data_IF_549525043963
#
_entry.id   IF_549525043963
#
_cell.length_a   1.000
_cell.length_b   1.000
_cell.length_c   1.000
_cell.angle_alpha   90.00
_cell.angle_beta   90.00
_cell.angle_gamma   90.00
#
_symmetry.space_group_name_H-M   'P 1'
#
loop_
_entity.id
_entity.type
_entity.pdbx_description
1 polymer ?
#
# COMPACT_ATOMS: atom_id res chain seq x y z
N UNK A 1 20.96 -20.86 5.84
CA UNK A 1 20.41 -22.26 6.44
C UNK A 1 19.89 -23.15 5.31
N UNK A 2 20.11 -24.58 5.35
CA UNK A 2 19.64 -24.96 4.17
C UNK A 2 18.73 -26.25 4.88
N UNK A 3 18.00 -27.09 4.09
CA UNK A 3 16.91 -28.03 5.26
C UNK A 3 18.20 -29.16 4.53
N UNK A 4 17.94 -30.18 5.62
CA UNK A 4 18.24 -31.40 5.32
C UNK A 4 17.59 -32.29 4.39
N UNK A 5 17.77 -33.60 3.93
CA UNK A 5 17.18 -34.27 3.01
C UNK A 5 15.22 -34.80 4.09
N UNK A 6 15.45 -35.21 5.47
CA UNK A 6 14.43 -35.09 5.87
C UNK A 6 13.24 -34.03 5.95
N UNK A 7 14.17 -33.00 6.01
CA UNK A 7 13.51 -31.90 6.56
C UNK A 7 12.74 -31.39 4.89
N UNK A 8 13.46 -31.63 3.66
CA UNK A 8 12.60 -31.49 2.64
C UNK A 8 11.95 -32.27 1.96
N UNK A 9 11.44 -33.62 2.61
CA UNK A 9 10.61 -34.04 2.52
C UNK A 9 9.55 -34.24 3.64
N UNK A 10 9.58 -33.71 4.35
CA UNK A 10 8.67 -33.16 5.89
C UNK A 10 8.20 -31.74 5.32
N UNK A 11 8.92 -30.94 4.84
CA UNK A 11 8.19 -29.52 4.47
C UNK A 11 6.54 -29.68 3.57
N UNK A 12 6.53 -30.64 2.81
CA UNK A 12 4.87 -30.68 2.18
C UNK A 12 4.02 -31.13 2.94
N UNK A 13 4.54 -31.74 4.28
CA UNK A 13 3.20 -32.52 5.25
C UNK A 13 3.50 -31.43 6.27
N UNK A 14 4.28 -30.55 6.27
CA UNK A 14 4.07 -29.78 7.19
C UNK A 14 3.27 -28.38 7.17
N UNK A 15 3.82 -27.93 5.58
CA UNK A 15 2.68 -26.90 4.95
C UNK A 15 0.90 -27.53 4.81
N UNK A 16 0.94 -28.66 4.57
CA UNK A 16 -0.20 -29.31 4.63
C UNK A 16 -1.08 -28.95 5.87
N UNK A 17 -0.84 -29.50 6.65
CA UNK A 17 -0.80 -29.03 8.10
C UNK A 17 -1.32 -27.92 8.62
N UNK A 18 -0.48 -26.96 8.81
CA UNK A 18 -0.65 -25.88 8.90
C UNK A 18 -1.52 -25.06 7.70
N UNK A 19 -1.31 -25.23 6.56
CA UNK A 19 -3.15 -24.93 5.61
C UNK A 19 -3.94 -25.33 6.12
N UNK A 20 -4.26 -26.50 6.78
CA UNK A 20 -5.13 -27.06 7.44
C UNK A 20 -5.98 -26.63 8.61
N UNK A 21 -4.86 -25.70 9.39
CA UNK A 21 -5.03 -25.57 10.78
C UNK A 21 -5.78 -24.09 10.04
N UNK A 22 -5.23 -23.39 9.60
CA UNK A 22 -5.79 -22.24 8.67
C UNK A 22 -6.90 -21.87 8.06
N UNK A 23 -7.16 -22.90 7.53
CA UNK A 23 -8.39 -23.40 7.04
C UNK A 23 -9.86 -23.50 8.05
N UNK A 24 -9.77 -23.90 8.79
CA UNK A 24 -10.83 -24.50 9.97
C UNK A 24 -10.72 -23.01 11.18
N UNK A 25 -9.65 -22.42 11.23
CA UNK A 25 -9.97 -21.17 11.56
C UNK A 25 -11.25 -20.03 11.07
N UNK A 26 -10.29 -20.16 9.91
CA UNK A 26 -11.13 -19.43 8.72
C UNK A 26 -12.70 -20.04 8.81
N UNK A 27 -12.99 -20.92 8.62
CA UNK A 27 -14.41 -21.46 9.03
C UNK A 27 -15.31 -21.44 9.98
N UNK A 28 -14.31 -21.00 11.05
CA UNK A 28 -14.98 -20.71 12.57
C UNK A 28 -14.89 -19.24 12.48
N UNK A 29 -14.46 -18.10 11.85
CA UNK A 29 -14.81 -16.69 11.67
C UNK A 29 -16.32 -16.55 11.41
N UNK A 30 -16.58 -17.51 10.67
CA UNK A 30 -18.54 -17.75 10.59
C UNK A 30 -19.36 -17.58 11.76
N UNK A 31 -19.06 -18.21 12.98
CA UNK A 31 -19.32 -18.69 14.08
C UNK A 31 -19.48 -18.11 15.27
N UNK A 32 -18.59 -17.01 14.84
CA UNK A 32 -18.23 -16.03 16.21
C UNK A 32 -19.23 -14.69 16.34
N UNK A 33 -19.92 -14.56 17.77
CA UNK A 33 -20.42 -13.59 18.26
C UNK A 33 -20.02 -11.99 18.45
N UNK A 34 -19.24 -12.03 17.73
CA UNK A 34 -18.45 -10.74 17.52
C UNK A 34 -18.23 -10.30 16.33
N UNK A 35 -19.21 -8.71 15.96
CA UNK A 35 -19.77 -8.39 15.08
C UNK A 35 -18.27 -7.18 14.61
N UNK A 36 -17.12 -7.05 14.49
CA UNK A 36 -15.52 -6.91 14.87
C UNK A 36 -15.12 -7.10 13.29
N UNK A 37 -14.65 -6.57 12.36
CA UNK A 37 -13.42 -7.01 11.33
C UNK A 37 -12.24 -6.05 11.81
N UNK A 38 -11.43 -6.53 11.03
CA UNK A 38 -10.20 -6.19 11.53
C UNK A 38 -9.70 -5.55 10.09
N UNK A 39 -9.40 -4.55 9.85
CA UNK A 39 -8.70 -3.99 8.42
C UNK A 39 -7.17 -3.58 8.79
N UNK A 40 -6.53 -4.27 7.70
CA UNK A 40 -5.19 -3.97 8.28
C UNK A 40 -4.63 -2.55 6.93
N UNK A 41 -4.51 -1.26 6.93
CA UNK A 41 -4.47 -0.72 6.12
C UNK A 41 -3.09 0.32 6.51
N UNK A 42 -2.09 1.21 5.49
CA UNK A 42 -1.14 1.66 5.36
C UNK A 42 -1.45 3.09 6.21
N UNK A 43 -0.50 3.82 6.92
CA UNK A 43 -1.04 4.29 7.65
C UNK A 43 -0.75 5.98 7.27
N UNK A 44 -0.46 5.82 6.25
CA UNK A 44 -0.67 6.98 5.02
C UNK A 44 -2.20 7.11 4.67
N UNK A 45 -2.73 6.53 4.52
CA UNK A 45 -4.40 6.38 4.27
C UNK A 45 -5.23 7.11 5.07
N UNK A 46 -5.06 6.47 6.43
CA UNK A 46 -5.11 7.10 7.45
C UNK A 46 -4.79 8.55 7.77
N UNK A 47 -3.85 8.92 7.35
CA UNK A 47 -3.22 10.12 7.81
C UNK A 47 -3.25 11.68 6.82
N UNK A 48 -3.55 10.76 5.72
CA UNK A 48 -3.28 11.65 4.62
C UNK A 48 -4.25 11.06 2.90
N UNK A 49 -5.42 10.19 3.10
CA UNK A 49 -6.24 10.16 1.97
C UNK A 49 -7.36 10.62 2.46
N UNK A 50 -7.96 12.15 1.78
CA UNK A 50 -9.37 12.56 2.22
C UNK A 50 -10.20 11.35 2.16
N UNK A 51 -10.36 10.44 1.56
CA UNK A 51 -11.25 9.41 1.06
C UNK A 51 -11.50 8.55 2.65
N UNK A 52 -10.60 8.25 3.34
CA UNK A 52 -10.71 7.34 4.30
C UNK A 52 -12.00 8.06 5.56
N UNK A 53 -12.55 8.93 5.86
CA UNK A 53 -13.16 8.87 6.54
C UNK A 53 -14.79 8.92 5.47
N UNK A 54 -14.77 9.25 4.74
CA UNK A 54 -16.05 8.82 3.53
C UNK A 54 -16.03 7.35 3.32
N UNK A 55 -14.70 6.61 3.50
CA UNK A 55 -14.88 5.10 3.61
C UNK A 55 -15.43 4.28 4.93
N UNK A 56 -15.06 4.85 5.95
CA UNK A 56 -15.21 4.54 6.95
C UNK A 56 -16.96 4.88 6.87
N UNK A 57 -17.32 5.63 6.93
CA UNK A 57 -18.38 6.75 6.71
C UNK A 57 -19.41 5.33 6.11
N UNK A 58 -19.04 5.12 5.00
CA UNK A 58 -19.84 4.25 3.80
C UNK A 58 -19.84 2.45 4.32
N UNK A 59 -18.70 1.95 5.13
CA UNK A 59 -18.30 0.91 5.64
C UNK A 59 -19.61 0.71 6.89
N UNK A 60 -19.47 1.65 7.91
CA UNK A 60 -20.79 1.52 9.09
C UNK A 60 -22.12 1.53 8.87
N UNK A 61 -22.42 2.25 7.36
CA UNK A 61 -23.86 2.58 7.03
C UNK A 61 -24.11 0.89 5.64
N UNK A 62 -22.91 0.67 5.68
CA UNK A 62 -23.10 -1.00 5.46
C UNK A 62 -23.34 -2.11 5.64
N UNK A 63 -22.78 -1.64 6.92
CA UNK A 63 -22.60 -2.78 8.23
C UNK A 63 -22.81 -2.47 9.30
N UNK A 64 -24.13 -2.05 9.29
CA UNK A 64 -24.84 -1.39 10.52
C UNK A 64 -24.50 -2.48 12.00
N UNK A 65 -24.06 -2.28 12.83
CA UNK A 65 -23.73 -3.22 13.97
C UNK A 65 -22.29 -4.15 13.86
N UNK A 66 -21.51 -3.67 12.47
CA UNK A 66 -20.25 -3.81 13.12
C UNK A 66 -19.44 -2.92 13.41
N UNK A 67 -18.12 -3.26 14.67
CA UNK A 67 -17.10 -2.92 14.64
C UNK A 67 -15.96 -2.43 13.98
N UNK A 68 -15.88 -1.47 13.24
CA UNK A 68 -13.86 -1.60 12.32
C UNK A 68 -12.81 -1.24 13.41
N UNK A 69 -12.12 -2.46 13.87
CA UNK A 69 -11.03 -2.34 14.28
C UNK A 69 -9.50 -1.98 12.77
N UNK A 70 -8.88 -0.61 13.21
CA UNK A 70 -7.69 -0.87 12.10
C UNK A 70 -6.78 -1.04 12.65
N UNK A 71 -5.87 -1.34 12.06
CA UNK A 71 -4.14 -1.88 12.62
C UNK A 71 -3.21 -1.95 11.26
N UNK A 72 -2.19 -0.96 11.68
CA UNK A 72 -1.54 0.16 10.98
C UNK A 72 -0.14 -0.94 10.81
N UNK A 73 -0.36 -1.90 11.40
CA UNK A 73 1.45 -2.78 11.16
C UNK A 73 1.70 -3.21 9.89
N UNK A 74 2.85 -3.01 9.71
CA UNK A 74 2.81 -3.85 8.35
C UNK A 74 2.83 -5.01 7.88
N UNK A 75 2.24 -5.16 6.66
CA UNK A 75 1.66 -6.67 6.09
C UNK A 75 2.68 -7.06 5.67
N UNK A 76 2.83 -8.25 6.71
CA UNK A 76 3.95 -9.31 6.61
C UNK A 76 3.99 -9.85 4.85
N UNK A 77 5.11 -9.95 4.59
CA UNK A 77 5.04 -11.73 3.35
C UNK A 77 4.02 -12.84 3.57
N UNK A 78 3.97 -13.23 5.08
CA UNK A 78 3.11 -14.20 5.25
C UNK A 78 1.42 -14.06 5.28
N UNK A 79 1.14 -13.38 4.12
CA UNK A 79 -0.26 -12.45 3.96
C UNK A 79 -0.99 -13.82 3.74
N UNK A 80 -1.23 -14.82 3.83
CA UNK A 80 -2.47 -15.87 4.52
C UNK A 80 -2.66 -15.96 5.07
N UNK A 81 -1.28 -16.37 6.35
CA UNK A 81 -1.63 -16.10 7.86
C UNK A 81 -2.02 -14.99 7.91
N UNK A 82 -1.85 -14.22 7.91
CA UNK A 82 -2.38 -13.02 8.25
C UNK A 82 -3.96 -12.63 8.17
N UNK A 83 -4.25 -13.12 7.22
CA UNK A 83 -5.66 -12.75 6.93
C UNK A 83 -6.53 -14.07 7.45
N UNK A 84 -5.83 -15.15 7.88
CA UNK A 84 -6.87 -16.26 8.49
C UNK A 84 -6.79 -15.73 10.29
N UNK A 85 -5.61 -14.71 11.26
CA UNK A 85 -5.19 -14.84 12.22
C UNK A 85 -5.45 -13.73 12.82
N UNK A 86 -5.18 -12.59 12.22
CA UNK A 86 -4.75 -10.86 12.29
C UNK A 86 -5.62 -9.80 12.02
N UNK A 87 -6.11 -10.37 10.73
CA UNK A 87 -7.17 -8.95 9.85
C UNK A 87 -8.23 -9.86 9.33
N UNK A 88 -9.15 -9.06 8.78
CA UNK A 88 -10.40 -9.81 7.67
C UNK A 88 -10.14 -9.24 6.63
N UNK A 89 -9.17 -7.64 6.29
CA UNK A 89 -9.01 -7.43 5.40
C UNK A 89 -7.80 -6.54 5.19
N UNK A 90 -6.76 -6.58 4.24
CA UNK A 90 -5.65 -5.29 3.99
C UNK A 90 -5.57 -4.68 2.64
N UNK A 91 -4.93 -3.31 2.77
CA UNK A 91 -4.95 -2.76 1.87
C UNK A 91 -3.14 -3.27 1.65
N UNK A 92 -2.87 -3.42 0.70
CA UNK A 92 -1.46 -3.39 0.36
C UNK A 92 -0.80 -3.31 -1.05
N UNK A 93 0.40 -3.14 -1.77
CA UNK A 93 0.95 -2.87 -2.84
C UNK A 93 2.13 -4.37 -2.61
N UNK A 94 1.57 -5.11 -3.92
CA UNK A 94 2.03 -6.36 -3.62
C UNK A 94 3.35 -6.52 -4.73
N UNK A 95 4.65 -6.50 -4.13
CA UNK A 95 5.77 -6.71 -5.18
C UNK A 95 6.28 -7.56 -5.46
N UNK A 96 5.26 -8.57 -5.30
CA UNK A 96 5.71 -10.14 -5.94
C UNK A 96 4.34 -10.95 -5.94
N UNK A 97 4.09 -11.99 -6.29
CA UNK A 97 3.23 -13.26 -7.22
C UNK A 97 2.45 -13.31 -5.29
N UNK A 98 1.05 -13.46 -5.23
CA UNK A 98 0.39 -13.42 -3.98
C UNK A 98 0.28 -14.91 -4.24
N UNK A 99 -0.03 -15.65 -2.96
CA UNK A 99 -1.03 -17.31 -2.74
C UNK A 99 -1.90 -17.18 -3.32
N UNK A 100 -2.11 -18.60 -4.06
CA UNK A 100 -3.47 -18.82 -4.38
C UNK A 100 -4.79 -18.26 -3.85
N UNK A 101 -4.61 -18.84 -2.14
CA UNK A 101 -5.70 -18.47 -1.31
C UNK A 101 -6.45 -16.93 -1.45
N UNK A 102 -5.50 -16.04 -1.43
CA UNK A 102 -5.53 -14.48 -1.25
C UNK A 102 -6.65 -14.19 -2.82
N UNK A 103 -7.49 -13.73 -2.38
CA UNK A 103 -8.11 -12.61 -3.43
C UNK A 103 -7.85 -11.62 -3.53
N UNK A 104 -7.30 -10.91 -4.67
CA UNK A 104 -7.06 -9.79 -4.97
C UNK A 104 -7.48 -8.55 -5.50
N UNK A 105 -8.14 -7.60 -5.43
CA UNK A 105 -8.61 -6.45 -6.05
C UNK A 105 -7.99 -5.34 -5.91
N UNK A 106 -7.43 -4.28 -7.70
CA UNK A 106 -7.14 -3.44 -7.81
C UNK A 106 -8.45 -2.58 -7.04
N UNK A 107 -7.33 -1.43 -6.17
CA UNK A 107 -8.26 -0.49 -5.58
C UNK A 107 -7.72 0.83 -6.28
N UNK A 108 -6.40 1.39 -6.06
CA UNK A 108 -6.03 2.38 -6.84
C UNK A 108 -4.58 1.85 -7.67
N UNK A 109 -4.64 2.61 -8.61
CA UNK A 109 -3.66 2.54 -9.61
C UNK A 109 -2.95 3.74 -9.10
N UNK A 110 -1.90 3.28 -9.31
CA UNK A 110 -0.32 4.02 -8.14
C UNK A 110 0.21 4.56 -9.13
N UNK A 111 0.79 5.98 -8.85
CA UNK A 111 1.36 6.99 -10.12
C UNK A 111 2.96 7.38 -8.84
N UNK A 112 3.98 7.61 -9.05
CA UNK A 112 5.07 8.18 -8.57
C UNK A 112 4.67 9.42 -8.81
N UNK A 113 5.06 10.60 -7.94
CA UNK A 113 5.32 11.45 -8.04
C UNK A 113 6.65 12.31 -7.23
N UNK A 114 7.64 13.02 -8.28
CA UNK A 114 8.66 14.17 -7.52
C UNK A 114 8.02 15.34 -7.05
N UNK A 115 7.96 15.58 -5.65
CA UNK A 115 7.55 17.01 -5.22
C UNK A 115 9.24 17.89 -5.47
N UNK A 116 9.30 18.65 -6.68
CA UNK A 116 9.92 19.95 -6.51
C UNK A 116 9.17 21.12 -6.71
N UNK A 117 10.31 21.67 -6.20
CA UNK A 117 10.06 24.26 -6.48
C UNK A 117 10.25 23.94 -7.31
N UNK A 118 9.53 25.77 -7.84
CA UNK A 118 10.25 25.60 -9.51
C UNK A 118 11.73 25.91 -9.93
N UNK A 119 12.78 26.72 -8.00
CA UNK A 119 13.95 26.37 -8.33
C UNK A 119 14.37 25.31 -8.64
N UNK A 120 13.95 23.97 -8.61
CA UNK A 120 14.72 22.69 -8.64
C UNK A 120 15.17 22.60 -10.64
N UNK A 121 16.03 22.00 -11.11
CA UNK A 121 16.23 22.14 -12.52
C UNK A 121 15.28 20.92 -13.28
N UNK A 122 14.29 19.91 -12.37
CA UNK A 122 13.40 19.42 -13.01
C UNK A 122 11.86 20.23 -12.97
N UNK A 123 11.80 21.46 -12.08
CA UNK A 123 10.83 21.40 -11.76
C UNK A 123 9.85 22.16 -13.58
N UNK A 124 8.74 22.10 -13.64
CA UNK A 124 7.85 22.17 -14.85
C UNK A 124 7.94 20.91 -15.90
N UNK A 125 8.71 20.47 -15.82
CA UNK A 125 8.69 19.55 -16.81
C UNK A 125 7.08 18.45 -16.50
N UNK A 126 6.64 18.00 -17.92
CA UNK A 126 5.30 17.37 -17.69
C UNK A 126 5.21 15.77 -16.92
N UNK A 127 6.57 15.40 -16.71
CA UNK A 127 7.03 13.98 -16.16
C UNK A 127 8.32 13.79 -16.89
N UNK A 128 8.65 13.01 -15.88
CA UNK A 128 10.45 12.40 -15.77
C UNK A 128 10.80 11.00 -15.72
N UNK A 129 11.83 10.97 -15.97
CA UNK A 129 12.48 9.32 -16.37
C UNK A 129 13.27 8.90 -15.35
N UNK A 130 13.63 7.69 -14.79
CA UNK A 130 14.31 7.19 -14.02
C UNK A 130 15.83 7.81 -14.50
N UNK A 131 16.39 8.26 -15.62
CA UNK A 131 17.49 8.31 -15.97
C UNK A 131 17.75 9.81 -15.55
N UNK A 132 17.00 10.49 -15.61
CA UNK A 132 16.94 12.13 -15.50
C UNK A 132 16.63 12.26 -14.24
N UNK A 133 17.20 11.16 -12.66
CA UNK A 133 17.42 10.82 -11.05
C UNK A 133 18.98 10.98 -10.85
N UNK A 134 20.10 10.54 -12.15
CA UNK A 134 21.10 10.72 -11.58
C UNK A 134 21.70 11.33 -11.07
N UNK A 135 22.66 11.16 -9.64
CA UNK A 135 22.69 12.62 -8.95
C UNK A 135 21.75 13.16 -8.19
N UNK A 136 20.66 13.35 -8.69
CA UNK A 136 19.72 14.01 -7.77
C UNK A 136 19.44 13.29 -6.54
N UNK A 137 19.14 14.67 -5.57
CA UNK A 137 18.96 14.09 -4.21
C UNK A 137 17.36 13.97 -4.05
N UNK A 138 17.16 12.97 -3.29
CA UNK A 138 15.55 12.27 -3.17
C UNK A 138 15.17 12.28 -1.69
N UNK A 139 14.29 12.90 -1.25
CA UNK A 139 14.01 12.69 0.38
C UNK A 139 12.67 11.94 -0.20
N UNK A 140 12.55 10.59 1.07
CA UNK A 140 11.54 9.67 1.50
C UNK A 140 11.26 9.65 2.58
N UNK A 141 9.94 9.12 3.07
CA UNK A 141 9.37 8.86 4.23
C UNK A 141 9.60 7.09 4.39
N UNK A 142 9.93 7.23 5.93
CA UNK A 142 10.28 5.42 6.06
C UNK A 142 9.14 4.34 5.64
N UNK A 143 8.01 5.39 5.95
CA UNK A 143 7.20 4.35 4.99
C UNK A 143 7.14 3.85 3.23
N UNK A 144 7.97 4.37 2.81
CA UNK A 144 8.17 4.57 1.17
C UNK A 144 9.23 3.44 0.80
N UNK A 145 9.98 3.18 1.88
CA UNK A 145 11.56 2.08 1.30
C UNK A 145 11.02 0.91 1.14
N UNK A 146 10.09 0.36 0.66
CA UNK A 146 9.66 -1.17 0.13
C UNK A 146 10.12 -0.47 -1.57
N UNK A 147 9.02 1.00 -1.79
CA UNK A 147 9.20 1.60 -3.15
C UNK A 147 10.47 1.84 -3.35
N UNK A 148 10.95 3.00 -2.65
CA UNK A 148 12.60 3.01 -2.61
C UNK A 148 13.15 2.11 -3.36
N UNK A 149 13.48 0.69 -2.57
CA UNK A 149 14.04 -0.37 -3.02
C UNK A 149 13.59 -1.11 -4.02
N UNK A 150 11.87 -1.18 -4.65
CA UNK A 150 11.94 -1.45 -5.56
C UNK A 150 12.18 -0.34 -6.65
N UNK A 151 12.35 0.58 -7.01
CA UNK A 151 12.80 1.55 -7.53
C UNK A 151 14.11 1.49 -8.23
N UNK A 152 15.19 1.46 -6.91
CA UNK A 152 16.60 0.84 -7.35
C UNK A 152 16.76 -0.15 -8.21
N UNK A 153 15.91 -1.01 -8.42
CA UNK A 153 15.95 -2.65 -8.71
C UNK A 153 15.13 -2.19 -10.69
N UNK A 154 15.05 -1.13 -10.98
CA UNK A 154 14.62 -1.02 -12.11
C UNK A 154 15.37 -1.05 -13.14
N UNK A 155 14.85 -1.32 -14.68
CA UNK A 155 15.85 -0.97 -15.49
C UNK A 155 15.45 0.11 -16.59
N UNK A 156 16.39 0.93 -16.27
CA UNK A 156 16.49 2.45 -16.73
C UNK A 156 17.37 3.67 -15.32
N UNK A 157 17.25 2.85 -13.99
CA UNK A 157 17.81 2.77 -13.46
C UNK A 157 19.10 3.38 -13.48
N UNK A 158 19.77 4.84 -13.02
CA UNK A 158 21.28 5.54 -14.04
C UNK A 158 21.95 4.68 -13.11
N UNK A 159 23.54 4.45 -14.06
CA UNK A 159 24.55 3.94 -13.21
C UNK A 159 25.11 5.17 -11.56
N UNK A 160 25.03 6.55 -12.28
CA UNK A 160 25.22 7.59 -11.08
C UNK A 160 23.63 7.53 -10.51
N UNK A 161 23.77 6.89 -9.56
CA UNK A 161 22.27 6.33 -8.44
C UNK A 161 21.81 7.72 -8.08
N UNK A 162 20.83 8.19 -7.71
CA UNK A 162 19.86 8.98 -6.84
C UNK A 162 20.60 9.04 -5.48
N UNK A 163 20.82 10.23 -4.60
CA UNK A 163 21.06 10.32 -3.22
C UNK A 163 19.72 9.77 -2.93
N UNK A 164 19.55 8.44 -2.30
CA UNK A 164 18.09 8.91 -1.10
C UNK A 164 18.57 9.02 0.23
N UNK A 165 17.69 9.64 0.43
CA UNK A 165 17.82 10.07 1.89
C UNK A 165 16.17 9.93 2.93
N UNK A 166 16.62 8.89 3.43
CA UNK A 166 14.84 8.55 4.47
C UNK A 166 15.31 9.91 5.44
N UNK A 167 13.90 10.23 5.48
CA UNK A 167 13.68 11.82 6.61
C UNK A 167 12.49 10.84 7.26
N UNK A 168 12.45 11.46 8.32
CA UNK A 168 10.92 11.90 9.51
C UNK A 168 9.79 11.76 8.87
N UNK A 169 9.80 13.40 8.02
CA UNK A 169 8.57 13.55 7.34
C UNK A 169 9.22 14.64 6.36
N UNK A 170 8.12 14.75 5.61
CA UNK A 170 8.26 15.98 4.65
C UNK A 170 8.77 17.64 5.03
N UNK A 171 8.06 17.69 6.15
CA UNK A 171 8.39 18.61 6.87
C UNK A 171 9.47 19.65 7.40
N UNK A 172 10.50 18.55 7.41
CA UNK A 172 11.86 18.46 8.04
C UNK A 172 12.90 18.69 6.68
N UNK A 173 12.09 18.15 5.81
CA UNK A 173 13.34 18.83 4.57
C UNK A 173 12.32 19.86 3.51
N UNK A 174 11.70 20.55 4.14
CA UNK A 174 10.73 21.90 3.24
C UNK A 174 11.60 23.25 2.93
N UNK A 175 12.66 23.52 3.59
CA UNK A 175 13.59 24.25 3.44
C UNK A 175 14.54 24.03 2.58
N UNK A 176 15.03 22.42 2.08
CA UNK A 176 15.78 22.20 1.12
C UNK A 176 14.79 22.16 -0.43
N UNK A 177 13.98 21.68 -0.06
CA UNK A 177 13.02 21.41 -1.00
C UNK A 177 12.87 22.99 -1.91
N UNK A 178 12.37 24.22 -1.18
CA UNK A 178 12.05 25.16 -1.76
C UNK A 178 13.64 25.79 -1.88
N UNK A 179 14.69 25.93 -1.46
CA UNK A 179 15.70 26.33 -1.63
C UNK A 179 16.60 25.26 -3.79
N UNK A 180 15.36 24.50 -4.16
CA UNK A 180 15.74 23.54 -5.21
C UNK A 180 16.94 22.34 -4.63
N UNK A 181 17.20 21.91 -3.74
CA UNK A 181 18.12 21.39 -3.26
C UNK A 181 18.16 20.06 -3.13
N UNK A 182 17.00 19.43 -3.56
CA UNK A 182 16.24 18.16 -3.70
C UNK A 182 14.68 17.71 -3.96
N UNK A 183 14.06 16.69 -4.17
CA UNK A 183 12.79 16.75 -4.71
C UNK A 183 12.59 15.61 -3.47
N UNK A 184 11.07 15.66 -3.39
CA UNK A 184 10.59 14.52 -2.30
C UNK A 184 9.81 13.13 -2.97
N UNK A 185 10.00 12.17 -2.73
CA UNK A 185 9.08 11.20 -3.31
C UNK A 185 7.83 10.96 -2.51
N UNK A 186 6.95 10.53 -3.36
CA UNK A 186 5.64 9.95 -2.81
C UNK A 186 4.49 9.28 -3.68
N UNK A 187 3.79 8.66 -3.46
CA UNK A 187 3.32 7.63 -4.19
C UNK A 187 1.30 8.27 -4.56
N UNK A 188 1.38 9.98 -4.20
CA UNK A 188 0.18 10.77 -4.37
C UNK A 188 0.37 12.23 -4.16
N UNK A 189 -0.91 12.90 -4.98
CA UNK A 189 -0.32 14.48 -4.75
C UNK A 189 -0.80 14.28 -3.14
N UNK A 190 0.22 14.97 -2.95
CA UNK A 190 -0.14 15.74 -1.71
C UNK A 190 -0.13 17.23 -1.59
N UNK A 191 -1.72 17.30 -0.60
CA UNK A 191 -2.25 18.56 -0.65
C UNK A 191 -1.66 19.73 -0.04
N UNK A 192 -0.43 19.37 0.87
CA UNK A 192 0.50 20.49 1.48
C UNK A 192 0.67 21.31 0.52
N UNK A 193 1.66 20.65 -0.56
CA UNK A 193 2.29 21.29 -2.00
C UNK A 193 1.27 21.67 -2.96
N UNK A 194 2.05 23.17 -3.56
CA UNK A 194 1.04 23.39 -4.87
C UNK A 194 1.03 22.43 -6.51
N UNK A 195 -0.20 22.06 -6.53
CA UNK A 195 -0.16 21.16 -7.53
C UNK A 195 1.16 21.02 -9.03
N UNK A 196 1.32 22.66 -9.16
CA UNK A 196 2.62 22.45 -10.59
C UNK A 196 3.98 22.13 -9.55
N UNK A 197 3.92 21.66 -8.36
CA UNK A 197 5.27 21.15 -8.04
C UNK A 197 5.28 19.68 -7.92
N UNK A 198 4.27 19.12 -8.14
CA UNK A 198 4.22 17.76 -8.75
C UNK A 198 4.32 17.08 -9.94
N UNK A 199 5.67 16.56 -10.01
CA UNK A 199 6.13 15.57 -11.32
C UNK A 199 6.19 14.27 -11.52
N UNK A 200 5.12 14.06 -12.59
CA UNK A 200 5.18 12.54 -12.38
C UNK A 200 6.34 11.75 -12.52
N UNK A 201 6.78 10.99 -12.24
CA UNK A 201 7.78 9.68 -12.27
C UNK A 201 7.53 8.58 -13.25
N UNK A 202 8.63 8.46 -14.68
CA UNK A 202 7.73 7.30 -15.18
C UNK A 202 8.39 6.13 -14.57
N UNK A 203 7.39 5.41 -13.68
CA UNK A 203 7.90 4.29 -12.83
C UNK A 203 6.28 3.63 -12.81
N UNK A 204 6.09 2.54 -13.83
CA UNK A 204 5.72 1.48 -13.63
C UNK A 204 5.56 1.05 -11.50
N UNK A 205 5.05 1.36 -11.09
CA UNK A 205 4.63 0.80 -9.57
C UNK A 205 3.41 -0.24 -9.50
N UNK A 206 3.44 -1.18 -8.82
CA UNK A 206 2.02 -2.23 -8.40
C UNK A 206 1.01 -1.27 -7.99
N UNK A 207 -0.29 -1.68 -8.30
CA UNK A 207 -1.26 -0.85 -7.73
C UNK A 207 -1.63 -1.19 -6.63
N UNK A 208 -1.97 -0.57 -5.49
CA UNK A 208 -2.29 -0.74 -4.39
C UNK A 208 -4.23 -1.92 -4.27
N UNK A 209 -4.09 -2.96 -3.54
CA UNK A 209 -5.37 -3.73 -3.94
C UNK A 209 -5.82 -4.12 -2.41
N UNK A 210 -6.74 -4.72 -2.18
CA UNK A 210 -7.30 -4.65 -1.37
C UNK A 210 -7.19 -6.66 -0.96
N UNK A 211 -6.53 -7.04 -0.16
CA UNK A 211 -6.68 -8.22 0.02
C UNK A 211 -7.70 -8.76 0.92
N UNK A 212 -8.05 -10.17 1.17
CA UNK A 212 -8.85 -10.90 1.57
C UNK A 212 -8.64 -12.17 1.20
N UNK A 213 -9.21 -13.32 2.32
CA UNK A 213 -8.91 -14.82 1.97
C UNK A 213 -10.12 -14.57 0.75
N UNK A 214 -9.66 -15.69 -0.56
CA UNK A 214 -10.47 -15.69 -1.45
C UNK A 214 -11.95 -16.46 -1.09
N UNK A 215 -11.66 -17.80 -0.78
CA UNK A 215 -12.69 -18.22 0.26
C UNK A 215 -13.32 -18.38 1.44
N UNK A 216 -13.27 -16.99 1.95
CA UNK A 216 -14.02 -16.50 2.87
C UNK A 216 -15.83 -16.65 2.97
N UNK A 217 -16.28 -17.41 4.06
CA UNK A 217 -17.75 -17.69 3.78
C UNK A 217 -18.78 -16.75 3.87
N UNK A 218 -17.86 -15.47 5.11
CA UNK A 218 -18.69 -14.41 5.44
C UNK A 218 -18.97 -13.10 4.35
N UNK A 219 -20.17 -13.34 4.19
CA UNK A 219 -21.08 -11.71 3.29
C UNK A 219 -20.49 -10.77 4.27
N UNK A 220 -20.27 -10.14 4.87
CA UNK A 220 -19.68 -9.57 5.59
C UNK A 220 -18.09 -8.79 4.66
N UNK A 221 -17.49 -9.59 4.62
CA UNK A 221 -16.50 -9.88 3.33
C UNK A 221 -16.54 -9.57 2.16
N UNK A 222 -17.58 -9.72 1.63
CA UNK A 222 -18.25 -9.63 0.25
C UNK A 222 -19.01 -7.81 -0.12
N UNK A 223 -19.43 -7.59 1.46
CA UNK A 223 -20.13 -6.16 1.30
C UNK A 223 -18.75 -5.38 1.69
N UNK A 224 -17.91 -5.44 2.37
CA UNK A 224 -16.64 -4.62 2.86
C UNK A 224 -16.12 -4.31 1.16
N UNK A 225 -15.62 -5.40 0.32
CA UNK A 225 -15.36 -5.51 -0.99
C UNK A 225 -15.82 -4.53 -1.59
N UNK A 226 -16.70 -4.55 -1.55
CA UNK A 226 -17.99 -3.58 -2.93
C UNK A 226 -17.53 -2.36 -2.26
N UNK A 227 -17.55 -2.25 -0.75
CA UNK A 227 -18.05 -0.80 -0.64
C UNK A 227 -16.35 -0.44 -0.85
N UNK A 228 -15.03 -0.86 -0.46
CA UNK A 228 -13.88 -0.36 -1.01
C UNK A 228 -13.85 0.08 -2.30
N UNK A 229 -14.07 -1.11 -3.77
CA UNK A 229 -13.87 -0.41 -4.77
C UNK A 229 -15.15 0.42 -5.03
N UNK A 230 -15.87 0.76 -4.78
CA UNK A 230 -16.63 1.88 -4.95
C UNK A 230 -16.53 3.31 -4.36
N UNK A 231 -16.09 3.08 -3.41
CA UNK A 231 -15.26 4.12 -2.65
C UNK A 231 -13.88 5.08 -3.35
N UNK A 232 -13.64 4.01 -4.04
CA UNK A 232 -12.32 4.03 -4.35
C UNK A 232 -12.30 4.40 -6.03
N UNK A 233 -13.56 4.16 -6.66
CA UNK A 233 -13.98 4.00 -8.12
C UNK A 233 -14.22 5.37 -8.04
N UNK A 234 -15.24 6.12 -7.21
CA UNK A 234 -15.34 7.43 -7.44
C UNK A 234 -14.62 8.52 -7.17
N UNK A 235 -13.29 7.74 -6.43
CA UNK A 235 -11.96 9.13 -5.15
C UNK A 235 -12.09 10.24 -6.08
N UNK A 236 -11.56 10.50 -7.52
CA UNK A 236 -11.69 11.91 -7.76
C UNK A 236 -12.72 12.56 -7.99
N UNK A 237 -13.54 11.97 -8.08
CA UNK A 237 -15.12 12.91 -7.91
C UNK A 237 -15.47 13.21 -6.39
N UNK A 238 -14.94 12.05 -5.47
CA UNK A 238 -15.41 12.81 -4.26
C UNK A 238 -14.23 13.42 -3.64
N UNK A 239 -12.83 13.63 -3.85
CA UNK A 239 -11.93 14.76 -3.62
C UNK A 239 -12.39 15.70 -4.08
N UNK A 240 -12.94 16.15 -5.18
CA UNK A 240 -12.99 17.04 -5.94
C UNK A 240 -14.71 17.94 -5.08
N UNK A 241 -15.78 17.24 -4.17
CA UNK A 241 -16.22 17.32 -3.55
C UNK A 241 -16.14 17.84 -2.39
N UNK A 242 -15.13 17.57 -1.99
CA UNK A 242 -14.78 18.11 -0.46
C UNK A 242 -13.61 19.74 -0.31
#
# INVERSE_FOLDING_TARGET
>A
MALTEAGRALLPHAEDIYRGILNARTALKGFGTHHTLTLRLPPVLLQRDPIYPILMARLHAALPGYEFKVDTTPVPSSYHHMLCTEADAALYLPFGPLPPEIRCETIISNRFYLIAAPEHPLSGQGSVELSALAGQQIFYEPLYQDMVDFAQKQPGMPYSTPVWRMVENYESVYAELLAGRGMFLCPMIYPAFPAGWHIPLHLSIPDTRLLTLRDDPRPEICTLRKVFAEVYAEREKLIKAL
#
